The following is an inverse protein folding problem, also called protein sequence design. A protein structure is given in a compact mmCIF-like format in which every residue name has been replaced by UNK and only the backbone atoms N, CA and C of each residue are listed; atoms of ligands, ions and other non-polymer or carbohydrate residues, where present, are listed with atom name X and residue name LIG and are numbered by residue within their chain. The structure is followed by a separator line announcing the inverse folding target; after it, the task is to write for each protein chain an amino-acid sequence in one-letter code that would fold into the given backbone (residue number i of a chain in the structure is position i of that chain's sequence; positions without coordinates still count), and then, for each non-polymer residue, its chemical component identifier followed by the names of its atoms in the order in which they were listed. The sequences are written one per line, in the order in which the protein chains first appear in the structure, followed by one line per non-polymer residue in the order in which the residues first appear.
data_IF_791994487662
#
_entry.id   IF_791994487662
#
_cell.length_a   1.000
_cell.length_b   1.000
_cell.length_c   1.000
_cell.angle_alpha   90.00
_cell.angle_beta   90.00
_cell.angle_gamma   90.00
#
_symmetry.space_group_name_H-M   'P 1'
#
loop_
_entity.id
_entity.type
_entity.pdbx_description
1 polymer ?
#
# COMPACT_ATOMS: atom_id res chain seq x y z
N UNK A 1 9.20 22.16 7.94
CA UNK A 1 8.93 21.17 6.57
C UNK A 1 9.62 20.17 7.05
N UNK A 2 9.48 19.19 6.96
CA UNK A 2 10.56 18.23 6.65
C UNK A 2 11.84 18.29 6.03
N UNK A 3 12.57 18.66 6.34
CA UNK A 3 13.77 18.84 5.54
C UNK A 3 15.01 17.44 4.92
N UNK A 4 15.12 17.22 4.01
CA UNK A 4 15.25 16.11 3.48
C UNK A 4 16.90 16.27 3.62
N UNK A 5 17.34 15.97 4.10
CA UNK A 5 18.75 15.66 4.65
C UNK A 5 19.27 14.84 4.17
N UNK A 6 19.92 14.68 2.60
CA UNK A 6 20.91 14.01 1.90
C UNK A 6 22.26 14.24 2.73
N UNK A 7 22.54 13.29 3.58
CA UNK A 7 23.84 13.23 4.04
C UNK A 7 24.72 13.74 3.25
N UNK A 8 25.66 14.88 2.93
CA UNK A 8 27.06 14.88 2.61
C UNK A 8 27.97 14.92 3.58
N UNK A 9 29.25 14.85 2.99
CA UNK A 9 30.36 14.76 4.21
C UNK A 9 30.35 15.34 5.12
N UNK A 10 29.99 17.01 4.97
CA UNK A 10 30.24 18.22 6.34
C UNK A 10 28.77 17.86 6.94
N UNK A 11 27.45 17.77 6.79
CA UNK A 11 26.82 16.81 7.42
C UNK A 11 27.36 15.87 8.61
N UNK A 12 28.02 15.25 7.79
CA UNK A 12 28.37 13.81 8.88
C UNK A 12 29.50 14.25 9.74
N UNK A 13 30.20 15.66 9.19
CA UNK A 13 31.38 16.17 10.02
C UNK A 13 31.11 17.27 11.46
N UNK A 14 29.49 17.58 10.68
CA UNK A 14 28.75 18.85 11.92
C UNK A 14 28.21 17.75 13.27
N UNK A 15 28.00 16.49 13.08
CA UNK A 15 27.33 15.94 14.04
C UNK A 15 28.83 14.91 15.03
N UNK A 16 29.57 14.70 14.52
CA UNK A 16 30.62 14.38 15.23
C UNK A 16 31.49 15.40 15.66
N UNK A 17 31.40 17.04 16.01
CA UNK A 17 32.11 17.48 16.49
C UNK A 17 31.10 18.54 17.55
N UNK A 18 29.76 18.10 17.45
CA UNK A 18 28.85 19.30 18.82
C UNK A 18 28.22 17.88 19.56
N UNK A 19 27.37 17.57 20.39
CA UNK A 19 26.25 16.43 21.26
C UNK A 19 25.36 16.68 20.50
N UNK A 20 24.60 16.02 20.34
CA UNK A 20 23.02 15.62 20.08
C UNK A 20 22.85 15.93 18.31
N UNK A 21 22.71 15.40 17.59
CA UNK A 21 22.06 15.38 16.41
C UNK A 21 20.80 15.53 16.55
N UNK A 22 19.21 15.44 16.31
CA UNK A 22 18.10 15.60 16.46
C UNK A 22 17.20 15.63 14.36
N UNK A 23 17.07 14.55 13.98
CA UNK A 23 16.09 14.41 12.74
C UNK A 23 15.09 14.07 12.91
N UNK A 24 14.09 15.03 11.94
CA UNK A 24 12.78 14.18 11.65
C UNK A 24 12.93 13.08 11.00
N UNK A 25 13.46 13.30 9.74
CA UNK A 25 13.48 12.58 8.68
C UNK A 25 15.35 12.09 8.10
N UNK A 26 15.44 10.48 7.97
CA UNK A 26 16.67 10.20 7.27
C UNK A 26 16.43 9.47 6.26
N UNK A 27 17.42 10.51 5.30
CA UNK A 27 17.38 8.93 4.28
C UNK A 27 19.25 8.17 3.93
N UNK A 28 18.93 7.00 4.21
CA UNK A 28 20.42 6.28 4.16
C UNK A 28 20.52 6.00 2.93
N UNK A 29 21.99 6.37 1.94
CA UNK A 29 22.16 5.68 1.13
C UNK A 29 23.29 4.81 0.64
N UNK A 30 24.45 4.97 2.01
CA UNK A 30 25.10 4.14 2.39
C UNK A 30 25.51 4.64 3.98
N UNK A 31 26.21 3.11 4.50
CA UNK A 31 26.63 3.24 6.06
C UNK A 31 28.13 3.72 6.40
N UNK A 32 28.66 4.93 6.74
CA UNK A 32 29.73 5.19 7.16
C UNK A 32 30.34 4.82 8.81
N UNK A 33 31.07 3.40 8.79
CA UNK A 33 31.46 3.06 10.28
C UNK A 33 31.93 4.30 11.08
N UNK A 34 32.63 4.88 10.61
CA UNK A 34 33.39 6.33 11.67
C UNK A 34 32.09 7.07 11.41
N UNK A 35 31.32 7.16 11.35
CA UNK A 35 30.04 7.82 11.63
C UNK A 35 29.37 7.22 13.38
N UNK A 36 29.45 8.59 13.80
CA UNK A 36 29.35 8.21 15.57
C UNK A 36 27.04 8.20 15.65
N UNK A 37 26.44 7.32 15.00
CA UNK A 37 25.31 7.38 14.66
C UNK A 37 24.63 7.06 15.95
N UNK A 38 25.00 6.78 16.76
CA UNK A 38 24.75 6.61 18.25
C UNK A 38 24.46 7.84 19.36
N UNK A 39 24.88 8.94 18.69
CA UNK A 39 24.60 10.28 18.64
C UNK A 39 23.72 10.99 18.16
N UNK A 40 22.78 10.11 17.44
CA UNK A 40 21.50 10.63 16.47
C UNK A 40 20.00 10.25 17.76
N UNK A 41 19.51 11.30 18.26
CA UNK A 41 18.50 11.34 19.10
C UNK A 41 17.18 11.39 18.50
N UNK A 42 16.03 11.25 18.99
CA UNK A 42 14.75 11.78 18.26
C UNK A 42 14.51 11.24 16.84
N UNK A 43 15.12 10.42 16.38
CA UNK A 43 14.76 9.75 15.25
C UNK A 43 13.54 8.90 14.77
N UNK A 44 12.39 9.62 14.14
CA UNK A 44 10.78 8.82 13.94
C UNK A 44 10.74 8.60 12.76
N UNK A 45 11.42 9.28 11.61
CA UNK A 45 11.24 8.28 10.29
C UNK A 45 12.64 8.54 9.59
N UNK A 46 12.87 6.57 9.21
CA UNK A 46 13.96 6.72 8.42
C UNK A 46 13.56 5.94 6.96
N UNK A 47 14.61 6.42 6.21
CA UNK A 47 14.28 6.06 4.86
C UNK A 47 15.68 5.50 4.59
N UNK A 48 15.76 3.74 4.03
CA UNK A 48 17.21 3.27 3.74
C UNK A 48 16.87 3.10 1.90
N UNK A 49 17.79 2.79 1.19
CA UNK A 49 17.95 2.82 0.04
C UNK A 49 19.26 2.25 0.05
N UNK A 50 19.76 1.66 0.74
CA UNK A 50 20.88 0.79 1.15
C UNK A 50 21.11 -0.98 0.93
N UNK A 51 22.31 -1.71 0.25
CA UNK A 51 22.14 -3.17 0.48
C UNK A 51 22.44 -3.73 1.21
N UNK A 52 22.44 -3.56 2.53
CA UNK A 52 22.97 -4.27 3.80
C UNK A 52 21.80 -3.55 4.78
N UNK A 53 20.93 -3.89 5.10
CA UNK A 53 20.24 -3.65 6.50
C UNK A 53 20.10 -4.21 7.84
N UNK A 54 20.97 -5.25 8.02
CA UNK A 54 20.88 -5.75 8.74
C UNK A 54 21.25 -5.29 9.97
N UNK A 55 21.73 -4.00 10.68
CA UNK A 55 22.51 -3.43 11.63
C UNK A 55 21.54 -2.07 11.83
N UNK A 56 20.71 -1.55 11.08
CA UNK A 56 19.84 -0.57 11.17
C UNK A 56 18.89 -0.80 12.58
N UNK A 57 18.54 -1.63 12.52
CA UNK A 57 17.81 -1.97 13.94
C UNK A 57 18.33 -1.60 15.42
N UNK A 58 19.84 -1.60 15.60
CA UNK A 58 20.54 -1.66 16.32
C UNK A 58 21.10 0.30 16.50
N UNK A 59 21.18 0.57 15.57
CA UNK A 59 21.34 2.18 15.64
C UNK A 59 20.39 2.65 15.76
N UNK A 60 19.04 2.62 15.07
CA UNK A 60 18.11 3.72 15.14
C UNK A 60 17.16 3.12 16.15
N UNK A 61 16.83 3.14 17.35
CA UNK A 61 15.88 1.93 18.05
C UNK A 61 14.77 2.86 18.19
N UNK A 62 14.12 4.07 18.20
CA UNK A 62 13.42 5.09 18.18
C UNK A 62 12.72 5.24 17.06
N UNK A 63 12.87 4.64 15.60
CA UNK A 63 12.00 4.79 14.57
C UNK A 63 10.68 4.29 14.94
N UNK A 64 9.72 5.23 14.03
CA UNK A 64 8.31 4.18 14.30
C UNK A 64 7.79 4.87 12.67
N UNK A 65 8.45 5.16 12.00
CA UNK A 65 8.56 5.04 10.37
C UNK A 65 9.24 4.18 9.53
N UNK A 66 9.30 3.29 8.92
CA UNK A 66 10.86 2.71 8.43
C UNK A 66 10.19 2.50 6.87
N UNK A 67 11.51 3.15 6.40
CA UNK A 67 10.70 3.11 4.67
C UNK A 67 12.32 2.26 3.86
N UNK A 68 11.98 0.89 3.32
CA UNK A 68 13.39 0.27 3.02
C UNK A 68 12.90 0.06 1.54
N UNK A 69 13.56 0.65 0.40
CA UNK A 69 13.17 0.85 -1.05
C UNK A 69 13.68 0.51 -1.88
N UNK A 70 13.82 -0.85 -3.15
CA UNK A 70 15.10 -1.01 -4.07
C UNK A 70 16.02 -2.02 -3.20
N UNK A 71 15.29 -2.39 -2.12
CA UNK A 71 17.08 -3.32 -1.59
C UNK A 71 16.70 -4.63 -1.42
N UNK A 72 18.07 -5.09 -1.47
CA UNK A 72 18.01 -6.96 -1.45
C UNK A 72 17.55 -6.90 0.34
N UNK A 73 16.87 -8.03 0.60
CA UNK A 73 16.19 -8.44 2.04
C UNK A 73 15.95 -9.49 2.06
N UNK A 74 16.33 -10.29 3.04
CA UNK A 74 15.76 -11.95 3.20
C UNK A 74 14.88 -11.53 4.62
N UNK A 75 14.54 -12.85 4.99
CA UNK A 75 13.60 -12.54 6.19
C UNK A 75 14.22 -12.90 7.31
N UNK A 76 15.36 -13.45 7.34
CA UNK A 76 16.20 -13.11 8.76
C UNK A 76 16.41 -11.32 9.15
N UNK A 77 16.76 -10.79 7.86
CA UNK A 77 17.14 -9.60 8.43
C UNK A 77 15.77 -8.96 8.31
N UNK A 78 15.07 -8.84 7.66
CA UNK A 78 13.43 -8.36 7.97
C UNK A 78 12.76 -9.04 9.62
N UNK A 79 13.31 -10.05 10.02
CA UNK A 79 12.76 -10.41 11.16
C UNK A 79 13.74 -9.54 12.56
N UNK A 80 15.06 -8.83 12.35
CA UNK A 80 15.37 -8.15 13.22
C UNK A 80 14.75 -6.63 13.03
N UNK A 81 13.83 -6.29 12.40
CA UNK A 81 12.99 -4.89 12.38
C UNK A 81 11.74 -5.28 13.44
N UNK A 82 11.53 -6.77 13.43
CA UNK A 82 10.59 -6.40 14.91
C UNK A 82 11.22 -6.04 15.94
N UNK A 83 12.41 -5.78 16.52
CA UNK A 83 12.58 -5.01 17.87
C UNK A 83 11.85 -3.84 17.82
N UNK A 84 12.03 -2.99 16.12
CA UNK A 84 10.78 -1.55 16.41
C UNK A 84 9.80 -1.77 16.68
N UNK A 85 9.30 -0.31 17.28
CA UNK A 85 7.98 -0.47 17.71
C UNK A 85 6.92 0.53 16.76
N UNK A 86 7.19 -0.12 15.41
CA UNK A 86 6.67 0.68 13.93
C UNK A 86 5.91 0.85 14.16
N UNK A 87 4.95 2.05 13.89
CA UNK A 87 3.72 2.39 13.14
C UNK A 87 3.19 2.38 11.47
N UNK A 88 4.61 2.89 11.20
CA UNK A 88 4.45 2.71 9.15
C UNK A 88 5.47 2.03 9.07
N UNK A 89 5.46 0.79 8.21
CA UNK A 89 6.34 0.16 7.48
C UNK A 89 6.42 0.06 5.68
N UNK A 90 7.20 0.44 5.61
CA UNK A 90 7.58 0.26 3.77
C UNK A 90 8.72 -0.69 3.49
N UNK A 91 8.17 -1.92 2.94
CA UNK A 91 9.50 -2.55 2.30
C UNK A 91 8.89 -2.97 0.77
N UNK A 92 9.21 -1.84 -0.13
CA UNK A 92 8.81 -1.99 -1.61
C UNK A 92 9.85 -2.38 -2.33
N UNK A 93 10.02 -3.03 -3.46
CA UNK A 93 10.72 -2.96 -4.78
C UNK A 93 12.07 -4.09 -4.56
N UNK A 94 11.77 -4.92 -3.08
CA UNK A 94 12.67 -5.87 -2.13
C UNK A 94 12.74 -7.08 -2.34
N UNK A 95 11.90 -7.25 -3.33
CA UNK A 95 11.66 -9.14 -4.15
C UNK A 95 11.05 -9.58 -3.35
N UNK A 96 10.03 -9.38 -2.28
CA UNK A 96 9.86 -10.00 -1.43
C UNK A 96 8.29 -11.28 -1.88
N UNK A 97 8.78 -12.31 -1.79
CA UNK A 97 7.81 -13.52 -2.26
C UNK A 97 6.71 -13.52 -1.29
N UNK A 98 6.55 -13.24 -0.21
CA UNK A 98 5.92 -13.51 0.92
C UNK A 98 5.81 -12.07 2.24
N UNK A 99 4.51 -11.93 2.58
CA UNK A 99 4.28 -11.06 3.94
C UNK A 99 5.21 -11.43 5.13
N UNK A 100 6.14 -10.96 5.88
CA UNK A 100 6.64 -11.44 6.76
C UNK A 100 5.71 -10.96 8.15
N UNK A 101 5.29 -12.04 8.62
CA UNK A 101 4.35 -12.69 9.94
C UNK A 101 5.07 -11.50 11.03
N UNK A 102 6.13 -11.64 11.22
CA UNK A 102 7.09 -11.00 12.31
C UNK A 102 6.81 -9.66 12.05
N UNK A 103 6.64 -8.87 11.29
CA UNK A 103 6.40 -7.59 11.16
C UNK A 103 5.04 -6.82 11.49
N UNK A 104 4.15 -7.94 11.51
CA UNK A 104 2.77 -7.85 11.33
C UNK A 104 2.65 -7.70 13.15
N UNK A 105 2.86 -6.33 13.57
CA UNK A 105 2.38 -6.18 15.29
C UNK A 105 1.34 -5.55 15.64
N UNK A 106 0.96 -5.44 16.73
CA UNK A 106 -0.55 -4.56 17.00
C UNK A 106 -0.37 -3.50 17.10
N UNK A 107 0.77 -2.80 17.19
CA UNK A 107 0.88 -1.11 17.16
C UNK A 107 1.14 -0.81 15.59
N UNK A 108 1.47 -2.10 14.62
CA UNK A 108 1.66 -1.32 13.14
C UNK A 108 -0.35 -0.85 12.58
N UNK A 109 -0.04 0.13 11.98
CA UNK A 109 -0.88 1.33 11.17
C UNK A 109 -1.00 0.90 9.84
N UNK A 110 0.50 1.06 9.37
CA UNK A 110 0.22 1.09 7.73
C UNK A 110 1.86 -0.07 7.27
N UNK A 111 1.21 -0.76 6.49
CA UNK A 111 1.73 -1.96 5.83
C UNK A 111 1.87 -1.85 4.33
N UNK A 112 3.24 -1.40 3.77
CA UNK A 112 3.54 -1.17 2.42
C UNK A 112 3.99 -1.60 1.47
N UNK A 113 4.38 -2.79 0.60
CA UNK A 113 4.55 -4.03 -0.12
C UNK A 113 4.93 -3.94 -1.31
N UNK A 114 4.91 -2.61 -2.15
CA UNK A 114 4.27 -2.59 -3.55
C UNK A 114 5.54 -2.85 -4.71
N UNK A 115 5.21 -3.48 -4.88
CA UNK A 115 6.29 -4.06 -6.07
C UNK A 115 7.29 -4.96 -5.68
N UNK A 116 6.68 -6.22 -5.18
CA UNK A 116 7.42 -7.27 -4.86
C UNK A 116 7.08 -8.68 -5.65
N UNK A 117 7.24 -9.79 -5.38
CA UNK A 117 6.83 -11.34 -5.73
C UNK A 117 5.69 -12.00 -4.49
N UNK A 118 5.09 -11.14 -3.77
CA UNK A 118 4.08 -11.71 -3.04
C UNK A 118 2.96 -12.45 -3.84
N UNK A 119 2.73 -14.06 -3.55
CA UNK A 119 1.83 -14.36 -4.08
C UNK A 119 0.61 -14.94 -3.31
N UNK A 120 0.84 -14.08 -1.79
CA UNK A 120 -0.46 -14.33 -1.10
C UNK A 120 -0.30 -13.71 0.13
N UNK A 121 -1.92 -13.58 0.39
CA UNK A 121 -1.97 -12.44 1.30
C UNK A 121 -2.40 -14.00 2.94
N UNK A 122 -1.75 -14.30 3.79
CA UNK A 122 -1.35 -15.15 4.54
C UNK A 122 -2.60 -15.04 5.98
N UNK A 123 -3.75 -16.07 5.73
CA UNK A 123 -4.58 -15.91 7.11
C UNK A 123 -4.16 -15.82 8.52
N UNK A 124 -3.80 -14.18 9.01
CA UNK A 124 -3.19 -13.29 10.00
C UNK A 124 -3.67 -14.38 11.49
N UNK A 125 -5.28 -14.94 11.30
CA UNK A 125 -6.00 -15.34 12.74
C UNK A 125 -5.54 -16.82 12.75
N UNK A 126 -4.60 -17.89 11.77
CA UNK A 126 -4.57 -19.24 12.14
C UNK A 126 -3.08 -19.27 13.28
N UNK A 127 -2.49 -18.22 13.29
CA UNK A 127 -1.25 -18.13 14.71
C UNK A 127 -1.96 -17.80 15.80
N UNK A 128 -3.28 -17.76 15.82
CA UNK A 128 -3.82 -17.17 16.91
C UNK A 128 -4.02 -18.82 17.88
N UNK A 129 -3.44 -18.85 19.28
CA UNK A 129 -3.48 -20.27 19.75
C UNK A 129 -5.32 -20.77 20.09
N UNK A 130 -5.18 -21.68 19.54
CA UNK A 130 -7.25 -21.86 19.70
C UNK A 130 -7.24 -22.62 21.08
N UNK A 131 -7.55 -21.87 21.97
CA UNK A 131 -7.88 -21.83 23.60
C UNK A 131 -8.94 -21.25 24.58
N UNK A 132 -9.19 -21.70 25.72
CA UNK A 132 -9.92 -21.17 26.28
C UNK A 132 -8.94 -19.71 26.91
N UNK A 133 -7.93 -19.84 26.76
CA UNK A 133 -7.14 -18.26 27.07
C UNK A 133 -6.65 -17.87 26.31
N UNK A 134 -7.15 -18.00 24.47
CA UNK A 134 -6.48 -16.94 23.15
C UNK A 134 -7.14 -15.92 23.10
N UNK A 135 -6.17 -14.78 24.06
CA UNK A 135 -5.91 -13.90 23.64
C UNK A 135 -5.77 -13.42 22.40
N UNK A 136 -7.22 -12.91 21.73
CA UNK A 136 -7.66 -12.68 20.56
C UNK A 136 -6.53 -10.88 20.37
N UNK A 137 -4.76 -11.36 19.47
CA UNK A 137 -4.50 -10.37 19.07
C UNK A 137 -5.03 -10.24 17.98
N UNK A 138 -5.58 -8.76 17.90
CA UNK A 138 -6.17 -7.73 16.71
C UNK A 138 -5.04 -6.98 16.32
N UNK A 139 -4.71 -7.28 15.06
CA UNK A 139 -3.80 -6.36 13.97
C UNK A 139 -4.77 -5.21 13.86
N UNK A 140 -4.06 -4.19 14.33
CA UNK A 140 -5.12 -2.44 14.57
C UNK A 140 -4.33 -1.46 13.04
N UNK A 141 -4.18 -2.37 12.28
CA UNK A 141 -3.80 -2.29 10.64
C UNK A 141 -5.32 -1.56 10.31
N UNK A 142 -4.61 -0.48 9.55
CA UNK A 142 -5.20 0.66 8.91
C UNK A 142 -5.43 0.69 7.21
N UNK A 143 -4.04 1.01 7.04
CA UNK A 143 -3.85 0.77 5.74
C UNK A 143 -2.73 -0.35 5.11
N UNK A 144 -3.47 -1.36 4.29
CA UNK A 144 -2.14 -2.47 3.08
C UNK A 144 -2.09 -2.17 1.87
N UNK A 145 -0.52 -1.80 1.45
CA UNK A 145 -0.59 -1.64 -0.06
C UNK A 145 0.41 -2.95 -0.15
N UNK A 146 -0.39 -3.09 -1.34
CA UNK A 146 0.20 -4.46 -2.26
C UNK A 146 0.33 -4.62 -3.36
N UNK A 147 0.07 -3.06 -3.85
CA UNK A 147 -0.20 -3.09 -5.34
C UNK A 147 1.37 -3.61 -6.36
N UNK A 148 1.46 -4.13 -7.67
CA UNK A 148 2.46 -4.84 -8.08
C UNK A 148 2.98 -5.70 -7.51
N UNK A 149 2.20 -6.49 -7.46
CA UNK A 149 2.32 -8.04 -6.90
C UNK A 149 1.74 -8.96 -7.66
N UNK A 150 2.01 -10.54 -7.83
CA UNK A 150 1.20 -11.40 -8.45
C UNK A 150 0.15 -11.65 -7.80
N UNK A 151 -0.95 -11.23 -7.28
CA UNK A 151 -1.81 -11.34 -6.47
C UNK A 151 -3.19 -11.88 -7.43
N UNK A 152 -3.80 -13.09 -6.73
CA UNK A 152 -5.00 -13.63 -7.29
C UNK A 152 -5.73 -13.85 -6.50
N UNK A 153 -7.49 -13.80 -6.78
CA UNK A 153 -8.74 -13.51 -6.58
C UNK A 153 -8.59 -14.90 -4.83
N UNK A 154 -8.15 -16.03 -5.26
CA UNK A 154 -7.71 -17.12 -4.20
C UNK A 154 -6.45 -16.31 -3.24
N UNK A 155 -5.69 -16.03 -3.77
CA UNK A 155 -4.55 -15.76 -2.67
C UNK A 155 -5.19 -14.81 -1.73
N UNK A 156 -5.96 -13.58 -1.56
CA UNK A 156 -6.73 -13.14 -0.76
C UNK A 156 -8.17 -13.07 -0.17
N UNK A 157 -8.26 -14.16 -0.57
CA UNK A 157 -10.11 -14.79 -0.29
C UNK A 157 -9.93 -15.11 1.23
N UNK A 158 -10.97 -14.85 1.92
CA UNK A 158 -11.60 -14.47 3.21
C UNK A 158 -10.05 -13.98 4.17
N UNK A 159 -9.52 -13.10 3.11
CA UNK A 159 -8.17 -12.74 4.66
C UNK A 159 -8.59 -11.21 5.10
N UNK A 160 -9.63 -10.50 4.71
CA UNK A 160 -10.10 -9.19 5.54
C UNK A 160 -10.64 -9.01 6.60
N UNK A 161 -11.12 -10.51 6.84
CA UNK A 161 -12.01 -10.47 7.96
C UNK A 161 -10.86 -10.25 9.56
N UNK A 162 -9.83 -9.94 9.22
CA UNK A 162 -8.53 -10.67 9.95
C UNK A 162 -7.86 -9.48 10.42
N UNK A 163 -8.86 -7.80 9.75
CA UNK A 163 -7.85 -6.88 10.10
C UNK A 163 -9.51 -5.57 9.88
N UNK A 164 -10.30 -5.95 10.89
CA UNK A 164 -11.26 -5.01 11.56
C UNK A 164 -11.28 -3.33 11.52
N UNK A 165 -9.87 -2.76 11.67
CA UNK A 165 -9.48 -1.65 11.07
C UNK A 165 -9.32 -0.99 10.32
N UNK A 166 -9.35 -2.33 9.34
CA UNK A 166 -8.67 -1.71 7.65
C UNK A 166 -9.38 -0.92 7.13
N UNK A 167 -9.30 0.50 6.93
CA UNK A 167 -9.36 1.62 6.25
C UNK A 167 -9.28 1.84 4.57
N UNK A 168 -8.02 1.50 4.40
CA UNK A 168 -7.41 1.69 2.91
C UNK A 168 -6.78 0.44 2.80
N UNK A 169 -7.03 0.15 1.40
CA UNK A 169 -6.19 -1.04 0.34
C UNK A 169 -5.85 -1.03 -0.95
N UNK A 170 -4.69 -1.61 -1.16
CA UNK A 170 -4.53 -0.88 -2.44
C UNK A 170 -4.07 -2.65 -3.16
N UNK A 171 -4.31 -2.75 -4.20
CA UNK A 171 -4.23 -4.31 -5.35
C UNK A 171 -4.27 -4.19 -6.34
N UNK A 172 -3.64 -2.32 -6.83
CA UNK A 172 -3.66 -2.44 -7.92
C UNK A 172 -2.55 -3.23 -8.94
N UNK A 173 -2.50 -3.38 -10.10
CA UNK A 173 -1.32 -3.50 -10.86
C UNK A 173 -1.14 -4.84 -10.36
N UNK A 174 -2.20 -5.90 -9.86
CA UNK A 174 -2.41 -7.40 -9.49
C UNK A 174 -2.89 -7.98 -10.43
N UNK A 175 -3.18 -9.36 -10.25
CA UNK A 175 -3.86 -10.36 -11.49
C UNK A 175 -5.33 -11.07 -10.93
N UNK A 176 -6.02 -10.01 -10.07
CA UNK A 176 -7.48 -10.01 -9.73
C UNK A 176 -8.39 -9.85 -11.48
N UNK A 177 -8.86 -11.23 -11.15
CA UNK A 177 -10.56 -11.25 -12.41
C UNK A 177 -11.30 -10.57 -12.14
N UNK A 178 -11.63 -10.67 -10.47
CA UNK A 178 -12.80 -10.25 -9.86
C UNK A 178 -12.51 -9.37 -8.47
N UNK A 179 -13.70 -8.35 -8.30
CA UNK A 179 -13.48 -7.50 -7.12
C UNK A 179 -13.20 -8.45 -6.13
N UNK A 180 -12.20 -8.29 -4.80
CA UNK A 180 -12.28 -9.54 -3.77
C UNK A 180 -13.27 -9.09 -2.58
N UNK A 181 -13.80 -10.01 -1.90
CA UNK A 181 -14.29 -10.07 -1.11
C UNK A 181 -13.65 -9.09 0.42
N UNK A 182 -14.31 -8.23 0.25
CA UNK A 182 -13.56 -6.89 1.58
C UNK A 182 -14.99 -6.76 2.49
N UNK A 183 -14.62 -7.75 3.86
CA UNK A 183 -15.45 -7.60 4.81
C UNK A 183 -15.23 -7.16 5.96
N UNK A 184 -14.35 -6.06 5.64
CA UNK A 184 -13.85 -4.58 6.59
C UNK A 184 -14.77 -3.40 6.28
N UNK A 185 -16.10 -3.17 7.60
CA UNK A 185 -17.22 -2.50 7.63
C UNK A 185 -16.33 -0.66 7.89
N UNK A 186 -15.20 -1.08 8.52
CA UNK A 186 -14.44 0.38 8.63
C UNK A 186 -13.84 0.82 7.13
N UNK A 187 -13.56 0.47 6.05
CA UNK A 187 -12.90 -0.13 4.95
C UNK A 187 -13.86 1.83 4.37
N UNK A 188 -12.66 2.71 3.64
CA UNK A 188 -12.83 3.86 2.92
C UNK A 188 -11.98 4.04 1.94
N UNK A 189 -11.37 3.47 1.45
CA UNK A 189 -10.69 3.39 0.08
C UNK A 189 -10.09 2.12 -0.60
N UNK A 190 -10.34 1.95 -1.73
CA UNK A 190 -10.11 0.14 -2.27
C UNK A 190 -9.48 1.14 -3.98
N UNK A 191 -8.14 0.12 -4.09
CA UNK A 191 -7.81 0.82 -5.08
C UNK A 191 -7.37 -0.56 -6.28
N UNK A 192 -7.93 -0.95 -6.88
CA UNK A 192 -7.83 -1.98 -7.65
C UNK A 192 -7.28 -1.66 -9.34
N UNK A 193 -6.94 -0.87 -9.77
CA UNK A 193 -6.46 -0.48 -11.35
C UNK A 193 -5.68 -1.04 -11.76
N UNK A 194 -5.65 -1.45 -12.83
CA UNK A 194 -4.79 -1.79 -13.91
C UNK A 194 -4.94 -3.49 -13.58
N UNK A 195 -5.97 -4.19 -13.31
CA UNK A 195 -6.29 -5.86 -13.33
C UNK A 195 -6.60 -5.86 -14.60
N UNK A 196 -7.10 -7.66 -14.21
CA UNK A 196 -8.31 -8.36 -14.77
C UNK A 196 -9.33 -8.32 -14.78
N UNK A 197 -10.29 -7.32 -13.94
CA UNK A 197 -11.80 -7.46 -13.16
C UNK A 197 -12.58 -7.20 -14.60
N UNK A 198 -13.47 -8.25 -14.42
CA UNK A 198 -14.22 -8.46 -15.01
C UNK A 198 -16.35 -8.28 -14.33
N UNK A 199 -15.84 -8.56 -12.85
CA UNK A 199 -17.25 -8.25 -12.34
C UNK A 199 -16.86 -7.75 -11.01
N UNK A 200 -17.68 -7.07 -10.34
CA UNK A 200 -17.79 -6.35 -8.63
C UNK A 200 -18.74 -7.85 -8.23
N UNK A 201 -18.26 -8.05 -6.99
CA UNK A 201 -19.31 -9.23 -5.90
C UNK A 201 -20.21 -8.17 -5.21
N UNK A 202 -21.19 -8.87 -5.18
CA UNK A 202 -22.38 -8.61 -4.38
C UNK A 202 -22.14 -8.13 -3.06
N UNK A 203 -21.10 -8.71 -2.70
CA UNK A 203 -20.35 -8.45 -1.23
C UNK A 203 -20.28 -6.76 -0.64
N UNK A 204 -19.93 -6.23 -1.97
CA UNK A 204 -19.92 -5.14 -1.90
C UNK A 204 -20.88 -3.59 -1.73
N UNK A 205 -22.25 -4.32 -1.59
CA UNK A 205 -23.26 -3.26 -1.17
C UNK A 205 -23.26 -3.63 0.49
N UNK A 206 -22.12 -4.29 1.16
CA UNK A 206 -22.03 -4.22 2.35
C UNK A 206 -20.86 -3.47 2.97
N UNK A 207 -20.30 -2.36 2.53
CA UNK A 207 -18.89 -1.67 2.40
C UNK A 207 -20.25 -0.15 2.50
N UNK A 208 -20.78 0.01 3.82
CA UNK A 208 -21.27 1.11 4.05
C UNK A 208 -20.12 2.61 4.38
N UNK A 209 -18.90 2.39 4.48
CA UNK A 209 -17.95 3.54 4.44
C UNK A 209 -17.19 3.77 3.56
N UNK A 210 -17.22 3.20 2.07
CA UNK A 210 -16.74 3.64 1.44
C UNK A 210 -16.75 4.29 0.76
N UNK A 211 -15.25 5.66 0.34
CA UNK A 211 -15.76 6.82 -0.29
C UNK A 211 -14.81 6.87 -1.59
N UNK A 212 -13.81 5.57 -1.82
CA UNK A 212 -13.16 5.74 -3.23
C UNK A 212 -13.25 4.78 -3.44
N UNK A 213 -13.17 4.23 -4.51
CA UNK A 213 -13.04 3.41 -5.60
C UNK A 213 -12.24 3.38 -6.88
N UNK A 214 -11.12 2.82 -6.93
CA UNK A 214 -10.45 3.40 -8.13
C UNK A 214 -10.55 1.86 -8.88
N UNK A 215 -11.01 1.57 -10.03
CA UNK A 215 -11.20 0.49 -11.06
C UNK A 215 -10.46 0.87 -12.01
N UNK A 216 -9.98 1.87 -12.89
CA UNK A 216 -9.77 2.59 -13.80
C UNK A 216 -8.47 0.95 -14.43
N UNK A 217 -8.56 1.03 -16.21
CA UNK A 217 -7.75 -0.11 -17.01
C UNK A 217 -7.87 -1.51 -16.21
N UNK A 218 -9.10 -2.49 -16.44
CA UNK A 218 -10.10 -3.43 -16.12
C UNK A 218 -11.12 -3.61 -17.51
N UNK A 219 -11.66 -4.80 -17.17
CA UNK A 219 -12.13 -5.37 -18.00
C UNK A 219 -13.75 -5.11 -17.75
N UNK A 220 -14.10 -4.72 -17.03
CA UNK A 220 -15.33 -4.20 -17.51
C UNK A 220 -16.42 -3.86 -18.36
N UNK A 221 -17.12 -4.41 -18.73
CA UNK A 221 -17.66 -4.58 -20.28
C UNK A 221 -19.41 -3.55 -19.99
N UNK A 222 -20.24 -4.23 -19.54
CA UNK A 222 -20.97 -3.43 -18.86
C UNK A 222 -21.52 -2.50 -17.51
N UNK A 223 -22.21 -1.83 -17.97
CA UNK A 223 -22.65 -0.30 -16.77
C UNK A 223 -23.44 -1.44 -15.41
N UNK A 224 -23.97 -2.65 -16.08
CA UNK A 224 -24.69 -3.29 -15.19
C UNK A 224 -23.66 -4.42 -13.90
N UNK A 225 -22.76 -4.18 -14.25
CA UNK A 225 -21.75 -5.06 -13.64
C UNK A 225 -21.29 -4.00 -12.21
N UNK A 226 -21.16 -2.43 -12.25
CA UNK A 226 -21.87 -1.54 -11.10
C UNK A 226 -22.59 -2.11 -10.33
N UNK A 227 -23.40 -2.60 -10.71
CA UNK A 227 -24.82 -2.64 -9.70
C UNK A 227 -24.74 -2.93 -8.18
N UNK A 228 -23.82 -3.39 -7.76
CA UNK A 228 -23.00 -3.68 -6.45
C UNK A 228 -23.31 -2.30 -5.50
N UNK A 229 -22.61 -1.57 -6.60
CA UNK A 229 -22.13 0.31 -5.74
C UNK A 229 -23.91 0.66 -6.04
N UNK A 230 -24.53 0.37 -6.44
CA UNK A 230 -25.86 1.29 -6.27
C UNK A 230 -26.59 1.81 -4.48
N UNK A 231 -25.61 0.43 -3.79
CA UNK A 231 -25.66 0.73 -2.39
C UNK A 231 -24.88 1.66 -1.59
N UNK A 232 -23.85 2.19 -2.21
CA UNK A 232 -22.83 2.62 -1.27
C UNK A 232 -23.11 4.07 -1.49
N UNK A 233 -23.84 4.47 -0.16
CA UNK A 233 -24.45 5.93 -0.35
C UNK A 233 -22.75 6.89 0.18
N UNK A 234 -21.94 6.54 0.44
CA UNK A 234 -21.08 7.82 0.91
C UNK A 234 -19.31 7.49 -0.24
N UNK A 235 -20.17 6.56 -1.24
CA UNK A 235 -19.25 6.41 -2.37
C UNK A 235 -19.16 8.17 -3.01
N UNK A 236 -18.24 8.87 -2.81
CA UNK A 236 -17.65 10.28 -3.45
C UNK A 236 -16.46 10.31 -5.19
N UNK A 237 -15.88 9.06 -5.19
CA UNK A 237 -15.23 8.71 -5.82
C UNK A 237 -15.16 7.26 -6.20
N UNK A 238 -15.28 7.52 -7.21
CA UNK A 238 -15.25 6.33 -8.51
C UNK A 238 -14.05 6.03 -10.01
N UNK A 239 -12.92 5.78 -10.02
CA UNK A 239 -12.72 5.60 -11.29
C UNK A 239 -12.71 4.38 -12.10
N UNK A 240 -13.16 4.97 -13.14
CA UNK A 240 -13.47 3.80 -14.14
C UNK A 240 -13.19 3.88 -15.90
N UNK A 241 -11.86 4.82 -15.92
CA UNK A 241 -11.16 5.00 -16.89
C UNK A 241 -10.83 3.98 -17.65
N UNK A 242 -10.75 3.88 -18.76
CA UNK A 242 -9.92 2.28 -19.42
C UNK A 242 -10.51 1.18 -19.25
N UNK A 243 -12.15 1.16 -19.00
CA UNK A 243 -12.46 0.02 -19.41
C UNK A 243 -13.81 -0.15 -20.48
N UNK A 244 -13.75 -1.40 -21.12
CA UNK A 244 -14.80 -1.45 -22.51
C UNK A 244 -16.13 -0.62 -21.94
N UNK A 245 -16.65 -0.61 -20.73
CA UNK A 245 -17.96 -0.09 -20.49
C UNK A 245 -17.91 1.27 -20.59
N UNK A 246 -17.18 2.32 -20.27
CA UNK A 246 -16.35 3.56 -20.46
C UNK A 246 -16.07 3.80 -22.02
N UNK A 247 -16.31 3.10 -23.54
CA UNK A 247 -15.75 3.65 -24.29
C UNK A 247 -17.03 4.42 -25.50
N UNK A 248 -18.11 4.37 -24.85
CA UNK A 248 -18.69 5.24 -25.68
C UNK A 248 -19.71 6.36 -24.80
N UNK A 249 -19.26 7.69 -25.13
CA UNK A 249 -19.99 9.00 -24.71
C UNK A 249 -21.39 8.81 -23.98
N UNK A 250 -22.40 8.00 -24.63
CA UNK A 250 -23.65 7.89 -24.24
C UNK A 250 -23.49 7.59 -22.88
N UNK A 251 -23.28 5.92 -22.71
CA UNK A 251 -23.01 5.49 -21.64
C UNK A 251 -22.49 5.78 -20.59
N UNK A 252 -21.37 6.77 -20.31
CA UNK A 252 -20.66 7.67 -19.76
C UNK A 252 -21.92 8.37 -19.29
N UNK A 253 -22.23 9.18 -19.87
CA UNK A 253 -23.52 10.53 -20.09
C UNK A 253 -24.55 9.61 -18.80
N UNK A 254 -25.20 8.57 -19.35
CA UNK A 254 -26.30 7.68 -19.06
C UNK A 254 -25.86 7.41 -17.32
N UNK A 255 -24.13 6.76 -17.38
CA UNK A 255 -23.76 6.72 -15.95
C UNK A 255 -23.78 7.57 -15.10
N UNK A 256 -23.24 8.74 -15.16
CA UNK A 256 -23.18 9.78 -14.49
C UNK A 256 -24.65 10.64 -14.24
N UNK A 257 -25.64 10.42 -14.88
CA UNK A 257 -26.95 10.55 -14.55
C UNK A 257 -27.77 9.99 -13.52
N UNK A 258 -27.43 8.26 -13.71
CA UNK A 258 -27.99 7.52 -12.71
C UNK A 258 -27.02 7.40 -11.52
N UNK A 259 -26.28 7.30 -11.78
CA UNK A 259 -25.20 7.67 -10.45
C UNK A 259 -25.53 8.65 -9.21
N UNK A 260 -25.54 9.83 -9.79
CA UNK A 260 -25.93 11.06 -9.24
C UNK A 260 -27.83 10.58 -8.78
N UNK A 261 -28.46 10.18 -9.41
CA UNK A 261 -30.00 9.71 -9.09
C UNK A 261 -29.90 9.04 -7.85
N UNK A 262 -28.89 8.03 -7.94
CA UNK A 262 -28.53 6.85 -6.35
C UNK A 262 -28.02 7.35 -5.77
N UNK A 263 -27.34 8.44 -5.36
CA UNK A 263 -25.83 8.82 -4.84
C UNK A 263 -25.57 10.14 -5.11
N UNK A 264 -26.99 10.94 -4.34
CA UNK A 264 -26.31 12.47 -4.37
C UNK A 264 -25.27 13.28 -3.68
N UNK A 265 -24.41 12.38 -3.26
CA UNK A 265 -23.13 12.77 -2.52
C UNK A 265 -21.88 12.89 -3.59
N UNK A 266 -22.30 11.52 -4.48
CA UNK A 266 -21.17 11.28 -5.35
C UNK A 266 -21.12 12.41 -6.52
N UNK A 267 -20.24 13.41 -6.41
CA UNK A 267 -20.02 14.98 -7.72
C UNK A 267 -19.82 14.34 -8.80
N UNK A 268 -20.52 14.57 -10.05
CA UNK A 268 -20.04 13.83 -11.42
C UNK A 268 -18.30 14.08 -11.55
N UNK A 269 -18.37 15.02 -11.35
CA UNK A 269 -16.81 15.32 -11.56
C UNK A 269 -15.58 14.57 -10.72
N UNK A 270 -16.33 13.57 -9.56
CA UNK A 270 -15.51 12.65 -8.98
C UNK A 270 -15.60 11.01 -10.07
N UNK A 271 -16.55 11.08 -11.03
CA UNK A 271 -16.68 9.74 -11.54
C UNK A 271 -15.86 9.89 -12.88
N UNK A 272 -14.15 9.56 -12.57
CA UNK A 272 -13.15 9.92 -13.46
C UNK A 272 -13.34 8.17 -14.40
N UNK A 273 -13.94 8.91 -15.89
CA UNK A 273 -13.68 8.36 -16.55
C UNK A 273 -12.64 8.33 -17.40
N UNK A 274 -12.33 9.85 -17.82
CA UNK A 274 -11.17 9.90 -18.50
C UNK A 274 -9.90 10.65 -17.87
N UNK A 275 -9.14 9.95 -17.11
CA UNK A 275 -7.42 9.84 -16.94
C UNK A 275 -7.14 8.47 -16.95
N UNK A 276 -5.77 7.68 -17.79
CA UNK A 276 -4.55 8.85 -18.55
C UNK A 276 -4.63 7.93 -19.86
N UNK A 277 -4.98 8.15 -20.74
CA UNK A 277 -3.95 8.21 -22.05
C UNK A 277 -2.89 8.29 -22.07
N UNK A 278 -1.27 7.66 -22.65
CA UNK A 278 0.03 7.88 -22.92
C UNK A 278 0.48 7.80 -21.62
N UNK A 279 0.77 6.57 -20.92
CA UNK A 279 2.67 6.32 -20.79
C UNK A 279 3.23 6.17 -21.90
N UNK A 280 3.21 6.99 -22.99
CA UNK A 280 4.82 6.65 -23.55
C UNK A 280 5.91 6.19 -23.26
N UNK A 281 6.17 4.67 -23.76
CA UNK A 281 7.68 3.81 -23.44
C UNK A 281 8.61 5.16 -23.46
N UNK A 282 9.41 5.01 -22.23
CA UNK A 282 10.84 5.87 -22.10
C UNK A 282 11.79 5.03 -23.28
N UNK A 283 11.69 5.62 -24.59
CA UNK A 283 12.82 5.03 -25.64
C UNK A 283 14.18 5.32 -24.83
N UNK A 284 14.75 3.98 -24.67
CA UNK A 284 16.15 4.03 -24.60
C UNK A 284 16.63 4.39 -25.92
N UNK A 285 17.23 5.70 -25.15
CA UNK A 285 18.86 6.26 -25.73
C UNK A 285 19.61 5.37 -25.58
N UNK A 286 19.49 4.35 -27.07
CA UNK A 286 20.96 3.99 -27.61
C UNK A 286 22.23 4.89 -27.66
N UNK A 287 23.05 5.31 -26.65
CA UNK A 287 23.71 5.86 -27.49
C UNK A 287 25.16 5.00 -28.55
N UNK A 288 25.21 5.32 -29.39
CA UNK A 288 26.19 5.37 -30.75
C UNK A 288 27.40 5.67 -29.86
N UNK A 289 28.07 4.11 -30.23
CA UNK A 289 29.81 3.72 -29.93
C UNK A 289 29.76 3.03 -30.96
N UNK A 290 30.47 3.74 -32.41
CA UNK A 290 31.76 2.88 -32.97
C UNK A 290 32.04 4.65 -33.57
#
# INVERSE_FOLDING_TARGET
MPQTVAFDDVLIASCTSSSKASFSDLVIKSIDTRTKWEAVTNLSFLTCSIEDVTFIPMIFPSVTMLKIVDCQIDEEQLREFSQYKLIVLNVSGCKLSKIPFSLLKPGLKALILSDNNITEVPPLLESIPKGPRAIKITYNLNTLILSKNPLTNESIKDKFSDFPSLRKVNFSECELTACPQILSASIREVRLSHNKISSISDSWICLPKLRQLELGHNRLVMIRDLSALTRTKWLHQLGLAGNPCMEREEVVAYLRKALAAVNPHMRVNQIIVSSLTTQTPIQSTKADHS
#
